data_IF_167619868002
#
_entry.id   IF_167619868002
#
_cell.length_a   1.000
_cell.length_b   1.000
_cell.length_c   1.000
_cell.angle_alpha   90.00
_cell.angle_beta   90.00
_cell.angle_gamma   90.00
#
_symmetry.space_group_name_H-M   'P 1'
#
loop_
_entity.id
_entity.type
_entity.pdbx_description
1 polymer ?
#
# COMPACT_ATOMS: atom_id res chain seq x y z
N UNK A 1 4.99 36.49 -8.59
CA UNK A 1 5.78 36.05 -8.69
C UNK A 1 7.05 35.73 -7.55
N UNK A 2 7.34 34.47 -7.51
CA UNK A 2 7.84 33.56 -6.37
C UNK A 2 7.21 32.41 -6.05
N UNK A 3 7.02 31.65 -6.84
CA UNK A 3 6.68 30.16 -6.65
C UNK A 3 7.82 29.43 -6.46
N UNK A 4 8.17 29.47 -4.95
CA UNK A 4 9.15 28.52 -4.11
C UNK A 4 8.99 26.81 -4.21
N UNK A 5 9.49 26.25 -5.39
CA UNK A 5 9.38 25.08 -6.01
C UNK A 5 10.09 24.23 -4.41
N UNK A 6 9.19 23.75 -3.75
CA UNK A 6 10.40 22.45 -2.60
C UNK A 6 10.10 21.71 -3.50
N UNK A 7 11.16 20.83 -3.52
CA UNK A 7 11.16 19.42 -4.14
C UNK A 7 11.70 18.62 -2.96
N UNK A 8 10.66 18.06 -2.46
CA UNK A 8 11.01 17.21 -1.30
C UNK A 8 11.28 15.85 -1.70
N UNK A 9 12.95 15.22 -1.53
CA UNK A 9 12.46 13.96 -1.22
C UNK A 9 11.71 13.13 -0.13
N UNK A 10 10.87 12.58 -1.07
CA UNK A 10 9.87 12.22 -0.50
C UNK A 10 8.60 11.56 -0.84
N UNK A 11 8.13 10.09 -1.39
CA UNK A 11 7.60 9.51 -2.03
C UNK A 11 5.90 9.67 -1.54
N UNK A 12 4.74 10.17 -2.55
CA UNK A 12 3.60 10.17 -1.76
C UNK A 12 3.37 9.15 -0.15
N UNK A 13 2.92 10.05 0.43
CA UNK A 13 2.55 9.18 1.65
C UNK A 13 0.68 9.41 1.42
N UNK A 14 -0.38 8.72 1.23
CA UNK A 14 -1.60 8.63 1.30
C UNK A 14 -1.82 9.12 3.35
N UNK A 15 -2.37 10.12 3.23
CA UNK A 15 -2.68 10.79 4.41
C UNK A 15 -4.14 10.54 4.85
N UNK A 16 -4.21 10.04 6.27
CA UNK A 16 -5.41 9.59 6.74
C UNK A 16 -5.90 10.30 8.12
N UNK A 17 -6.91 10.57 8.32
CA UNK A 17 -7.18 11.62 9.47
C UNK A 17 -8.06 10.31 10.10
N UNK A 18 -7.67 10.60 11.33
CA UNK A 18 -8.66 9.74 12.54
C UNK A 18 -8.57 10.77 13.72
N UNK A 19 -10.55 10.68 13.68
CA UNK A 19 -11.06 11.41 14.83
C UNK A 19 -11.90 11.00 15.63
N UNK A 20 -11.55 10.27 17.10
CA UNK A 20 -12.23 9.67 17.84
C UNK A 20 -11.89 10.20 19.07
N UNK A 21 -12.63 10.82 20.08
CA UNK A 21 -11.86 11.23 21.58
C UNK A 21 -11.28 10.04 22.30
N UNK A 22 -11.94 8.44 22.10
CA UNK A 22 -11.02 7.67 22.41
C UNK A 22 -9.64 7.63 22.11
N UNK A 23 -8.84 8.06 23.24
CA UNK A 23 -7.14 8.35 23.29
C UNK A 23 -6.03 7.01 22.59
N UNK A 24 -6.52 6.39 23.34
CA UNK A 24 -6.02 5.17 23.17
C UNK A 24 -6.48 3.98 21.95
N UNK A 25 -7.89 4.13 21.29
CA UNK A 25 -8.03 3.35 20.12
C UNK A 25 -6.95 4.29 19.19
N UNK A 26 -7.50 5.81 19.06
CA UNK A 26 -6.71 6.27 17.79
C UNK A 26 -5.19 6.01 17.63
N UNK A 27 -4.75 5.74 19.02
CA UNK A 27 -2.95 5.20 18.92
C UNK A 27 -3.07 4.21 18.48
N UNK A 28 -3.98 3.47 18.73
CA UNK A 28 -3.78 2.09 18.04
C UNK A 28 -4.12 2.00 16.71
N UNK A 29 -4.83 2.61 16.13
CA UNK A 29 -5.07 2.91 14.70
C UNK A 29 -4.08 3.54 14.04
N UNK A 30 -3.15 4.67 14.54
CA UNK A 30 -2.54 5.12 14.49
C UNK A 30 -1.15 4.48 14.03
N UNK A 31 -0.92 3.60 15.10
CA UNK A 31 0.72 2.60 14.99
C UNK A 31 0.51 1.38 14.07
N UNK A 32 -1.18 1.23 13.85
CA UNK A 32 -1.24 0.22 12.33
C UNK A 32 -1.19 0.95 11.19
N UNK A 33 -1.73 1.87 11.32
CA UNK A 33 -1.70 2.75 9.75
C UNK A 33 -0.41 3.26 9.36
N UNK A 34 0.66 3.87 10.24
CA UNK A 34 1.67 3.91 9.92
C UNK A 34 2.91 3.07 9.79
N UNK A 35 2.20 1.89 10.46
CA UNK A 35 3.44 0.35 10.03
C UNK A 35 3.11 0.22 8.64
N UNK A 36 2.03 0.78 7.87
CA UNK A 36 1.36 -0.02 6.40
C UNK A 36 1.96 1.60 5.66
N UNK A 37 2.79 2.27 6.38
CA UNK A 37 3.23 3.35 5.49
C UNK A 37 2.32 4.96 5.11
N UNK A 38 1.49 4.80 5.95
CA UNK A 38 0.41 6.19 5.89
C UNK A 38 0.75 7.05 6.65
N UNK A 39 0.63 8.23 5.77
CA UNK A 39 0.55 9.17 6.97
C UNK A 39 -0.40 9.18 7.92
N UNK A 40 -0.62 9.85 9.37
CA UNK A 40 -1.87 9.79 10.23
C UNK A 40 -2.22 11.05 10.74
N UNK A 41 -2.99 12.22 10.41
CA UNK A 41 -3.66 12.74 11.17
C UNK A 41 -4.44 12.44 11.95
N UNK A 42 -4.88 12.73 13.52
CA UNK A 42 -5.75 12.97 14.51
C UNK A 42 -6.45 13.62 14.86
N UNK A 43 -7.39 13.96 15.06
CA UNK A 43 -8.25 14.97 16.36
C UNK A 43 -8.99 14.14 16.96
N UNK A 44 -9.81 14.74 17.72
CA UNK A 44 -10.55 14.33 19.18
C UNK A 44 -12.14 14.97 19.16
N UNK A 45 -12.17 15.33 18.27
CA UNK A 45 -13.96 15.86 17.79
C UNK A 45 -14.15 16.34 16.71
N UNK A 46 -15.45 16.27 16.38
CA UNK A 46 -15.89 16.96 15.10
C UNK A 46 -15.67 18.61 14.13
N UNK A 47 -15.53 19.19 15.13
CA UNK A 47 -14.78 20.36 14.69
C UNK A 47 -13.48 20.41 14.55
N UNK A 48 -12.07 19.32 15.22
CA UNK A 48 -11.02 19.25 14.66
C UNK A 48 -11.30 18.12 13.28
N UNK A 49 -12.29 17.59 12.98
CA UNK A 49 -12.48 16.31 11.59
C UNK A 49 -12.61 17.74 10.40
N UNK A 50 -13.75 18.55 10.65
CA UNK A 50 -13.70 19.93 9.93
C UNK A 50 -12.73 20.55 9.78
N UNK A 51 -11.71 21.07 10.43
CA UNK A 51 -10.61 21.53 10.21
C UNK A 51 -9.68 20.71 9.72
N UNK A 52 -8.74 20.27 10.21
CA UNK A 52 -8.27 19.25 9.40
C UNK A 52 -8.79 18.89 8.42
N UNK A 53 -9.82 18.52 7.51
CA UNK A 53 -10.04 18.18 6.34
C UNK A 53 -10.22 19.34 5.29
N UNK A 54 -10.27 20.48 6.01
CA UNK A 54 -9.79 21.75 4.81
C UNK A 54 -8.46 22.24 4.76
N UNK A 55 -7.75 22.07 5.63
CA UNK A 55 -6.18 22.55 6.11
C UNK A 55 -5.25 21.44 5.97
N UNK A 56 -5.72 20.19 5.53
CA UNK A 56 -4.24 19.52 5.39
C UNK A 56 -4.78 18.37 4.08
N UNK A 57 -6.00 18.24 3.78
CA UNK A 57 -6.60 17.91 2.83
C UNK A 57 -6.29 16.21 2.83
N UNK A 58 -6.72 15.30 3.76
CA UNK A 58 -6.56 14.17 3.92
C UNK A 58 -6.91 13.59 2.58
N UNK A 59 -7.04 12.04 2.08
CA UNK A 59 -7.19 11.22 1.12
C UNK A 59 -8.54 10.71 1.57
N UNK A 60 -8.29 9.85 2.95
CA UNK A 60 -9.55 9.44 3.70
C UNK A 60 -9.77 9.81 4.76
N UNK A 61 -11.14 9.86 5.43
CA UNK A 61 -10.74 10.00 7.03
C UNK A 61 -11.51 9.05 7.90
N UNK A 62 -11.40 8.86 8.72
CA UNK A 62 -12.19 7.88 10.17
C UNK A 62 -12.44 8.62 10.99
N UNK A 63 -13.50 8.75 11.26
CA UNK A 63 -14.33 9.87 11.98
C UNK A 63 -15.66 8.72 12.96
N UNK A 64 -15.31 8.71 14.33
CA UNK A 64 -16.23 8.41 15.33
C UNK A 64 -17.27 8.97 15.29
N UNK A 65 -18.80 8.37 15.36
CA UNK A 65 -20.10 8.88 15.66
C UNK A 65 -20.08 9.73 16.66
N UNK A 66 -19.63 9.09 18.13
CA UNK A 66 -19.83 9.38 19.46
C UNK A 66 -18.74 10.23 20.00
N UNK A 67 -18.64 11.42 19.33
CA UNK A 67 -17.68 12.52 20.22
C UNK A 67 -18.43 13.61 20.82
N UNK A 68 -17.73 14.53 22.04
CA UNK A 68 -18.16 15.72 22.58
C UNK A 68 -18.05 16.71 21.74
N UNK A 69 -18.69 18.00 22.16
CA UNK A 69 -19.07 18.82 21.06
C UNK A 69 -19.77 18.62 19.95
N UNK A 70 -19.74 18.09 19.04
CA UNK A 70 -20.19 17.53 17.58
C UNK A 70 -20.02 16.27 17.05
N UNK A 71 -20.91 15.77 17.14
CA UNK A 71 -20.95 14.46 16.87
C UNK A 71 -20.36 14.48 15.33
N UNK A 72 -20.02 13.07 15.03
CA UNK A 72 -19.51 12.84 13.51
C UNK A 72 -20.32 12.52 12.40
N UNK A 73 -21.70 12.55 12.87
CA UNK A 73 -23.23 12.56 11.60
C UNK A 73 -22.76 14.03 11.17
N UNK A 74 -22.86 14.77 12.40
CA UNK A 74 -23.20 16.37 11.79
C UNK A 74 -21.71 16.52 11.30
N UNK A 75 -20.53 16.66 11.28
CA UNK A 75 -18.96 16.40 11.06
C UNK A 75 -19.38 16.08 9.52
N UNK A 76 -19.66 14.74 9.58
CA UNK A 76 -19.76 14.37 8.32
C UNK A 76 -20.51 15.06 7.16
N UNK A 77 -21.49 15.75 7.48
CA UNK A 77 -22.52 16.58 6.73
C UNK A 77 -21.47 18.07 6.38
N UNK A 78 -21.15 18.69 7.25
CA UNK A 78 -20.83 19.93 7.22
C UNK A 78 -19.55 19.46 5.85
N UNK A 79 -18.64 18.55 6.30
CA UNK A 79 -17.15 17.81 5.46
C UNK A 79 -17.51 17.90 4.13
N UNK A 80 -18.83 17.45 3.59
CA UNK A 80 -19.73 16.97 2.61
C UNK A 80 -20.20 18.31 1.36
N UNK A 81 -20.18 19.64 2.28
CA UNK A 81 -20.40 20.97 1.98
C UNK A 81 -19.34 21.55 1.44
N UNK A 82 -18.43 20.70 1.65
CA UNK A 82 -17.01 21.22 0.81
C UNK A 82 -15.97 20.33 0.28
N UNK A 83 -16.22 19.04 0.57
CA UNK A 83 -14.82 17.84 0.34
C UNK A 83 -15.76 16.52 0.12
N UNK A 84 -15.49 15.85 -1.14
CA UNK A 84 -15.88 14.47 -1.19
C UNK A 84 -14.93 13.34 -0.76
N UNK A 85 -14.26 13.78 -0.12
CA UNK A 85 -13.06 12.86 0.45
C UNK A 85 -13.67 11.83 1.16
N UNK A 86 -13.51 10.09 1.12
CA UNK A 86 -13.60 9.23 1.53
C UNK A 86 -13.98 9.56 3.09
N UNK A 87 -15.05 8.75 4.01
CA UNK A 87 -15.50 8.84 4.80
C UNK A 87 -15.81 7.62 5.64
N UNK A 88 -15.28 6.85 6.72
CA UNK A 88 -15.23 5.62 7.07
C UNK A 88 -15.76 5.64 8.61
N UNK A 89 -17.12 5.63 9.01
CA UNK A 89 -17.89 5.93 10.28
C UNK A 89 -17.38 5.22 11.38
N UNK A 90 -17.13 5.22 12.16
CA UNK A 90 -16.89 4.61 13.22
C UNK A 90 -18.50 4.72 14.39
N UNK A 91 -18.85 3.09 14.68
CA UNK A 91 -19.88 3.39 15.20
C UNK A 91 -20.19 2.12 16.42
N UNK A 92 -20.62 2.40 17.27
CA UNK A 92 -21.11 1.40 18.24
C UNK A 92 -22.85 0.79 18.10
N UNK A 93 -23.48 1.47 16.98
CA UNK A 93 -24.58 0.77 16.63
C UNK A 93 -24.22 -0.29 15.46
N UNK A 94 -25.62 -0.87 15.35
CA UNK A 94 -25.40 -2.10 14.27
C UNK A 94 -25.02 -1.89 12.87
N UNK A 95 -24.76 -2.12 12.24
CA UNK A 95 -24.83 -1.79 10.58
C UNK A 95 -26.16 -1.41 10.24
N UNK A 96 -27.19 -2.46 10.55
CA UNK A 96 -28.13 -1.73 9.80
C UNK A 96 -29.01 -0.48 10.35
N UNK A 97 -28.86 0.15 11.72
CA UNK A 97 -28.79 0.95 12.90
C UNK A 97 -28.78 2.17 12.00
N UNK A 98 -27.14 2.17 11.88
CA UNK A 98 -26.29 3.46 11.43
C UNK A 98 -26.45 3.59 10.17
N UNK A 99 -27.09 2.69 9.30
CA UNK A 99 -27.89 2.86 8.09
C UNK A 99 -28.65 4.11 7.62
N UNK A 100 -29.70 3.23 8.87
CA UNK A 100 -31.22 4.34 8.94
C UNK A 100 -31.03 5.55 8.83
N UNK A 101 -29.97 5.85 9.99
CA UNK A 101 -29.43 7.42 10.73
C UNK A 101 -28.35 8.00 9.71
N UNK A 102 -27.46 7.52 9.12
CA UNK A 102 -26.41 7.66 8.45
C UNK A 102 -26.36 8.25 6.92
N UNK A 103 -27.35 7.17 6.00
CA UNK A 103 -27.06 7.81 4.89
C UNK A 103 -27.55 8.87 4.16
N UNK A 104 -28.29 9.64 5.16
CA UNK A 104 -28.48 11.41 5.10
C UNK A 104 -27.31 11.84 5.38
N UNK A 105 -26.01 11.73 5.82
CA UNK A 105 -24.77 12.40 6.24
C UNK A 105 -23.34 12.04 5.21
N UNK A 106 -24.07 11.32 4.33
CA UNK A 106 -22.94 11.01 3.10
C UNK A 106 -21.31 10.58 3.02
N UNK A 107 -21.44 9.70 4.21
CA UNK A 107 -20.39 8.12 4.57
C UNK A 107 -20.32 7.44 3.11
N UNK A 108 -19.41 7.14 3.41
CA UNK A 108 -18.48 6.12 2.45
C UNK A 108 -19.07 4.48 3.05
N UNK A 109 -18.56 4.43 3.86
CA UNK A 109 -18.83 3.52 4.49
C UNK A 109 -18.84 3.41 6.48
N UNK A 110 -19.38 2.01 6.84
CA UNK A 110 -19.49 2.41 8.06
C UNK A 110 -18.68 0.97 8.95
N UNK A 111 -18.57 1.15 10.51
CA UNK A 111 -17.83 0.21 11.04
C UNK A 111 -18.16 -0.02 12.20
N UNK A 112 -18.37 -0.85 12.79
CA UNK A 112 -19.14 -1.58 14.27
C UNK A 112 -17.94 -1.52 14.75
N UNK A 113 -17.96 -0.76 15.83
CA UNK A 113 -16.81 -1.06 17.60
C UNK A 113 -17.94 -1.69 18.23
N UNK A 114 -17.22 -2.89 18.91
CA UNK A 114 -15.71 -3.11 18.23
C UNK A 114 -15.25 -4.36 16.89
N UNK A 115 -14.23 -3.82 16.09
CA UNK A 115 -13.66 -3.87 14.86
C UNK A 115 -12.47 -4.78 15.07
N UNK A 116 -12.13 -5.38 14.39
CA UNK A 116 -10.51 -5.86 13.77
C UNK A 116 -10.08 -4.87 12.97
N UNK A 117 -8.70 -4.51 13.32
CA UNK A 117 -7.65 -3.32 13.06
C UNK A 117 -7.51 -4.05 10.98
N UNK A 118 -7.62 -5.32 11.38
CA UNK A 118 -7.29 -6.21 9.31
C UNK A 118 -8.38 -5.75 8.50
N UNK A 119 -9.70 -5.61 9.40
CA UNK A 119 -11.39 -5.34 8.56
C UNK A 119 -11.28 -3.70 8.26
N UNK A 120 -10.60 -2.83 9.37
CA UNK A 120 -10.10 -1.43 9.03
C UNK A 120 -9.55 -1.29 7.61
N UNK A 121 -8.43 -1.57 8.05
CA UNK A 121 -7.37 -1.81 6.22
C UNK A 121 -7.89 -2.02 5.64
N UNK A 122 -8.96 -2.99 5.41
CA UNK A 122 -9.17 -3.84 4.48
C UNK A 122 -10.44 -2.69 3.59
N UNK A 123 -11.19 -1.73 4.34
CA UNK A 123 -11.99 -1.11 4.20
C UNK A 123 -11.16 0.30 3.77
N UNK A 124 -10.29 0.48 4.23
CA UNK A 124 -9.39 1.92 3.84
C UNK A 124 -8.62 1.54 2.24
N UNK A 125 -8.43 0.75 2.03
CA UNK A 125 -7.96 -0.07 0.91
C UNK A 125 -8.98 0.15 -0.28
N UNK A 126 -10.19 -0.90 0.09
CA UNK A 126 -11.31 -0.42 -1.02
C UNK A 126 -11.59 0.68 -1.26
N UNK A 127 -11.49 2.11 -0.51
CA UNK A 127 -12.03 3.26 -0.75
C UNK A 127 -10.98 4.02 -1.26
N UNK A 128 -9.54 3.89 -0.70
CA UNK A 128 -8.43 4.81 -1.58
C UNK A 128 -8.39 4.19 -2.90
N UNK A 129 -8.81 2.85 -3.49
CA UNK A 129 -8.51 2.04 -4.90
C UNK A 129 -9.84 2.78 -5.36
N UNK A 130 -10.93 2.93 -5.45
CA UNK A 130 -12.38 3.54 -5.80
C UNK A 130 -11.93 5.01 -6.07
N UNK A 131 -11.21 6.15 -5.38
CA UNK A 131 -10.63 7.07 -5.76
C UNK A 131 -9.49 7.29 -6.64
N UNK A 132 -9.00 6.11 -7.11
CA UNK A 132 -7.71 6.25 -8.12
C UNK A 132 -6.47 6.54 -6.97
N UNK A 133 -6.54 6.61 -5.75
CA UNK A 133 -5.33 7.36 -4.83
C UNK A 133 -4.31 5.60 -4.78
N UNK A 134 -5.20 4.80 -4.52
CA UNK A 134 -3.73 3.31 -3.91
C UNK A 134 -3.45 3.23 -5.39
N UNK A 135 -3.73 3.14 -6.66
CA UNK A 135 -3.40 2.91 -8.16
C UNK A 135 -2.43 4.47 -8.23
N UNK A 136 -2.43 4.95 -7.68
CA UNK A 136 -1.06 5.88 -7.53
C UNK A 136 0.01 5.55 -6.90
N UNK A 137 -0.13 5.06 -5.81
CA UNK A 137 0.82 4.58 -4.61
C UNK A 137 1.38 3.22 -4.87
N UNK A 138 0.67 2.48 -5.81
CA UNK A 138 1.41 0.91 -6.06
C UNK A 138 1.99 1.09 -7.19
N UNK A 139 1.93 2.37 -8.20
CA UNK A 139 2.77 2.79 -9.09
C UNK A 139 4.17 3.22 -8.32
N UNK A 140 3.92 4.09 -7.46
CA UNK A 140 5.33 4.80 -7.05
C UNK A 140 6.09 3.16 -6.03
N UNK A 141 5.68 2.54 -5.62
CA UNK A 141 6.34 1.40 -5.05
C UNK A 141 6.64 0.66 -5.76
N UNK A 142 5.96 0.34 -7.05
CA UNK A 142 6.44 -0.83 -8.14
C UNK A 142 8.13 -0.54 -8.69
N UNK A 143 8.62 -1.54 -8.43
CA UNK A 143 10.07 -1.59 -8.83
C UNK A 143 9.82 -2.06 -10.30
N UNK A 144 9.85 -1.32 -11.64
CA UNK A 144 9.23 -1.86 -13.13
C UNK A 144 10.79 -1.45 -13.80
N UNK A 145 10.51 -2.49 -14.59
CA UNK A 145 11.17 -2.25 -15.50
C UNK A 145 10.99 -3.11 -16.96
N UNK A 146 10.72 -2.72 -17.91
CA UNK A 146 10.40 -3.39 -19.27
C UNK A 146 8.63 -3.50 -18.84
N UNK A 147 8.49 -4.79 -19.07
CA UNK A 147 6.88 -5.31 -19.12
C UNK A 147 6.76 -6.27 -17.75
N UNK A 148 8.00 -6.12 -16.63
CA UNK A 148 7.63 -6.21 -15.25
C UNK A 148 7.38 -5.77 -14.32
N UNK A 149 6.65 -5.79 -13.58
CA UNK A 149 6.39 -4.62 -11.93
C UNK A 149 6.36 -5.63 -10.79
N UNK A 150 7.34 -5.34 -9.73
CA UNK A 150 7.19 -6.12 -8.38
C UNK A 150 6.30 -5.06 -7.48
N UNK A 151 5.59 -5.27 -6.92
CA UNK A 151 4.93 -4.59 -5.36
C UNK A 151 5.95 -5.25 -4.36
N UNK A 152 7.11 -4.45 -3.83
CA UNK A 152 7.77 -5.11 -2.43
C UNK A 152 6.85 -5.31 -1.02
N UNK A 153 5.74 -4.51 -0.87
CA UNK A 153 4.76 -4.44 -0.14
C UNK A 153 4.05 -5.84 0.03
N UNK A 154 3.57 -5.87 -1.31
CA UNK A 154 2.37 -7.48 -1.21
C UNK A 154 2.75 -8.40 -1.72
N UNK A 155 4.14 -8.31 -2.47
CA UNK A 155 4.78 -9.42 -2.59
C UNK A 155 4.10 -9.78 -4.40
N UNK A 156 3.65 -9.13 -4.57
CA UNK A 156 2.86 -9.14 -5.65
C UNK A 156 4.00 -9.11 -7.29
N UNK A 157 3.79 -9.69 -8.20
CA UNK A 157 4.76 -9.82 -9.60
C UNK A 157 3.64 -9.34 -10.45
N UNK A 158 3.90 -8.61 -11.74
CA UNK A 158 3.21 -8.07 -12.74
C UNK A 158 3.66 -8.62 -14.14
N UNK A 159 3.00 -8.76 -14.96
CA UNK A 159 3.77 -9.04 -16.62
C UNK A 159 2.78 -8.53 -17.30
N UNK A 160 2.84 -7.25 -17.84
CA UNK A 160 2.04 -6.41 -18.69
C UNK A 160 0.50 -5.55 -17.78
N UNK A 161 0.97 -5.67 -16.42
CA UNK A 161 -0.19 -5.41 -15.53
C UNK A 161 -0.76 -6.39 -15.03
N UNK A 162 -0.85 -7.85 -15.84
CA UNK A 162 -1.33 -9.04 -15.63
C UNK A 162 -0.50 -9.79 -14.55
N UNK A 163 -1.43 -9.93 -13.25
CA UNK A 163 -0.69 -10.52 -11.79
C UNK A 163 -0.16 -11.94 -12.42
N UNK A 164 1.26 -12.14 -11.97
CA UNK A 164 2.22 -13.51 -11.77
C UNK A 164 2.12 -14.07 -11.02
N UNK A 165 2.27 -15.47 -10.61
CA UNK A 165 1.93 -16.27 -9.31
C UNK A 165 3.67 -16.32 -9.02
N UNK A 166 4.23 -16.10 -8.12
CA UNK A 166 5.73 -16.52 -7.63
C UNK A 166 5.38 -17.47 -6.73
N UNK A 167 6.68 -17.81 -5.99
CA UNK A 167 7.13 -18.38 -4.64
C UNK A 167 7.65 -17.57 -4.52
N UNK A 168 7.93 -17.49 -3.16
CA UNK A 168 8.38 -16.74 -1.79
C UNK A 168 9.73 -16.91 -2.44
N UNK A 169 10.83 -17.58 -2.69
CA UNK A 169 12.42 -17.16 -3.67
C UNK A 169 12.37 -16.70 -5.05
N UNK A 170 11.46 -17.16 -5.78
CA UNK A 170 11.81 -16.29 -7.36
C UNK A 170 11.32 -14.93 -7.44
N UNK A 171 10.26 -14.40 -5.90
CA UNK A 171 10.10 -12.99 -5.98
C UNK A 171 10.69 -12.41 -5.17
N UNK A 172 11.81 -12.78 -4.30
CA UNK A 172 12.83 -12.43 -3.58
C UNK A 172 14.22 -12.26 -4.27
N UNK A 173 14.61 -13.33 -5.62
CA UNK A 173 15.33 -13.52 -6.56
C UNK A 173 15.12 -12.42 -7.72
N UNK A 174 13.95 -11.81 -8.35
CA UNK A 174 13.27 -11.35 -9.31
C UNK A 174 14.04 -9.71 -8.72
N UNK A 175 13.30 -9.28 -7.27
CA UNK A 175 13.17 -8.48 -6.71
C UNK A 175 14.86 -8.03 -6.69
N UNK A 176 15.55 -8.43 -6.02
CA UNK A 176 16.92 -8.20 -5.59
C UNK A 176 17.86 -7.84 -7.04
N UNK A 177 17.41 -8.56 -8.29
CA UNK A 177 18.12 -8.61 -9.68
C UNK A 177 17.83 -7.02 -10.60
N UNK A 178 16.77 -6.77 -9.66
CA UNK A 178 15.42 -5.66 -10.88
C UNK A 178 16.35 -4.02 -9.62
N UNK A 179 16.53 -4.17 -8.31
CA UNK A 179 17.03 -3.35 -7.33
C UNK A 179 18.55 -3.25 -8.10
N UNK A 180 19.35 -3.87 -8.46
CA UNK A 180 20.73 -3.64 -9.08
C UNK A 180 20.67 -3.73 -10.49
N UNK A 181 19.93 -3.42 -11.13
CA UNK A 181 19.60 -3.08 -12.90
C UNK A 181 21.45 -3.26 -13.43
N UNK A 182 21.64 -3.86 -14.67
CA UNK A 182 22.99 -4.26 -15.52
C UNK A 182 24.19 -4.76 -14.77
N UNK A 183 23.65 -5.29 -12.92
CA UNK A 183 25.26 -6.01 -12.31
C UNK A 183 24.98 -7.32 -12.40
N UNK A 184 25.88 -7.89 -12.92
CA UNK A 184 26.41 -9.24 -12.55
C UNK A 184 26.05 -9.56 -11.27
N UNK A 185 25.73 -10.62 -11.12
CA UNK A 185 25.85 -11.74 -9.55
C UNK A 185 26.12 -13.08 -10.33
N UNK A 186 26.76 -13.78 -9.12
CA UNK A 186 27.48 -15.25 -9.46
C UNK A 186 26.68 -16.24 -8.79
N UNK A 187 26.64 -17.18 -8.96
CA UNK A 187 25.52 -18.30 -8.59
C UNK A 187 25.58 -18.59 -7.19
N UNK A 188 26.68 -17.91 -6.61
CA UNK A 188 27.65 -18.18 -5.27
C UNK A 188 26.77 -17.36 -4.38
N UNK A 189 26.95 -15.57 -5.00
CA UNK A 189 26.85 -14.28 -4.01
C UNK A 189 25.29 -14.76 -4.06
N UNK A 190 24.32 -15.06 -5.23
CA UNK A 190 23.11 -14.70 -5.42
C UNK A 190 22.28 -15.98 -4.18
N UNK A 191 23.10 -17.51 -4.26
CA UNK A 191 22.89 -18.40 -3.38
C UNK A 191 23.18 -17.71 -1.64
N UNK A 192 24.24 -16.77 -1.25
CA UNK A 192 24.65 -16.34 -0.16
C UNK A 192 23.21 -15.39 0.12
N UNK A 193 23.34 -14.87 -0.41
CA UNK A 193 22.65 -13.39 -0.38
C UNK A 193 20.81 -13.90 -0.21
N UNK A 194 20.45 -14.89 -0.56
CA UNK A 194 19.05 -15.08 -0.88
C UNK A 194 18.61 -16.13 -0.15
N UNK A 195 19.75 -17.06 0.42
CA UNK A 195 19.00 -18.60 0.95
C UNK A 195 19.92 -18.57 2.38
N UNK A 196 19.10 -18.92 3.23
CA UNK A 196 19.78 -19.06 4.91
C UNK A 196 20.69 -20.39 4.92
N UNK A 197 21.37 -20.46 5.53
CA UNK A 197 22.60 -21.27 5.51
C UNK A 197 22.14 -22.80 6.16
N UNK A 198 20.68 -22.90 6.58
CA UNK A 198 20.12 -23.69 6.46
C UNK A 198 19.19 -24.67 5.47
N UNK A 199 18.89 -23.56 4.29
CA UNK A 199 18.26 -24.13 2.52
C UNK A 199 19.49 -23.58 1.96
N UNK A 200 20.67 -24.26 2.16
CA UNK A 200 22.36 -23.79 1.35
C UNK A 200 22.33 -25.19 0.74
N UNK A 201 21.39 -25.20 -0.65
CA UNK A 201 21.52 -25.79 -1.74
C UNK A 201 22.45 -25.95 -2.74
N UNK A 202 22.94 -26.83 -3.83
CA UNK A 202 23.88 -26.48 -4.62
C UNK A 202 23.47 -25.04 -5.68
N UNK A 203 24.39 -24.69 -5.82
CA UNK A 203 24.61 -23.65 -6.57
C UNK A 203 23.58 -23.81 -8.02
N UNK A 204 23.16 -24.88 -8.45
CA UNK A 204 22.35 -24.75 -9.31
C UNK A 204 20.83 -24.81 -9.15
N UNK A 205 20.66 -24.24 -7.74
CA UNK A 205 19.32 -24.13 -7.02
C UNK A 205 18.88 -22.88 -7.71
N UNK A 206 20.12 -22.17 -7.77
CA UNK A 206 19.59 -20.84 -8.81
C UNK A 206 19.42 -20.58 -10.08
N UNK A 207 19.70 -21.74 -10.53
CA UNK A 207 19.36 -21.61 -12.06
C UNK A 207 17.87 -22.45 -12.49
N UNK A 208 17.37 -23.52 -11.42
CA UNK A 208 15.95 -23.78 -11.35
C UNK A 208 15.38 -22.41 -11.20
N UNK A 209 15.49 -21.75 -10.55
CA UNK A 209 14.55 -20.44 -9.91
C UNK A 209 14.67 -19.41 -11.30
N UNK A 210 15.36 -19.18 -11.57
CA UNK A 210 16.39 -18.30 -13.20
C UNK A 210 15.36 -18.61 -14.45
N UNK A 211 15.37 -20.50 -14.32
CA UNK A 211 14.67 -20.85 -15.41
C UNK A 211 12.95 -20.97 -15.30
N UNK A 212 12.83 -20.50 -14.26
CA UNK A 212 11.18 -20.65 -13.87
C UNK A 212 10.24 -19.44 -13.95
N UNK A 213 11.82 -18.20 -13.48
CA UNK A 213 11.42 -16.95 -13.51
C UNK A 213 11.24 -16.67 -15.11
N UNK A 214 11.78 -17.08 -16.14
CA UNK A 214 11.70 -16.38 -17.61
C UNK A 214 10.68 -17.18 -17.78
N UNK A 215 10.16 -18.46 -17.21
CA UNK A 215 8.82 -18.87 -17.93
C UNK A 215 8.03 -18.42 -17.86
N UNK A 216 7.50 -17.82 -16.78
CA UNK A 216 6.67 -17.08 -16.11
C UNK A 216 6.86 -15.41 -16.44
N UNK A 217 7.69 -14.38 -16.51
CA UNK A 217 8.06 -13.28 -16.44
C UNK A 217 8.75 -12.97 -18.33
N UNK A 218 9.04 -13.89 -19.17
CA UNK A 218 9.48 -13.58 -20.32
C UNK A 218 9.05 -13.97 -21.18
N UNK A 219 8.56 -12.96 -22.25
CA UNK A 219 7.75 -13.41 -23.40
C UNK A 219 8.45 -14.71 -24.43
N UNK A 220 9.53 -14.92 -24.23
CA UNK A 220 10.28 -16.09 -24.80
C UNK A 220 10.99 -16.43 -23.98
N UNK A 221 11.09 -17.90 -23.15
CA UNK A 221 11.94 -18.22 -22.01
C UNK A 221 13.38 -18.11 -22.66
N UNK A 222 13.39 -18.74 -23.69
CA UNK A 222 14.38 -19.57 -24.82
C UNK A 222 15.20 -18.23 -25.06
N UNK A 223 14.62 -17.48 -25.31
CA UNK A 223 15.67 -15.85 -25.93
C UNK A 223 15.29 -15.06 -24.80
N UNK A 224 15.64 -14.94 -23.46
CA UNK A 224 14.69 -13.66 -22.30
C UNK A 224 15.65 -12.34 -22.99
N UNK A 225 14.81 -11.51 -22.73
CA UNK A 225 15.19 -9.79 -23.08
C UNK A 225 15.94 -9.44 -21.70
N UNK A 226 15.36 -9.65 -20.51
CA UNK A 226 15.68 -8.94 -19.20
C UNK A 226 16.10 -9.94 -18.22
N UNK A 227 15.87 -10.92 -18.22
CA UNK A 227 16.64 -11.43 -17.10
C UNK A 227 17.86 -12.69 -17.37
N UNK A 228 18.62 -11.70 -18.00
CA UNK A 228 20.26 -12.48 -18.75
C UNK A 228 21.30 -13.33 -18.15
N UNK A 229 21.46 -14.48 -18.72
CA UNK A 229 22.91 -14.67 -17.92
C UNK A 229 24.30 -14.40 -18.80
N UNK A 230 25.31 -14.09 -17.54
CA UNK A 230 26.66 -13.66 -17.89
C UNK A 230 27.39 -14.84 -18.52
N UNK A 231 27.73 -15.76 -19.39
CA UNK A 231 28.58 -16.73 -19.82
C UNK A 231 29.60 -17.21 -18.54
N UNK A 232 29.90 -17.92 -17.96
CA UNK A 232 30.56 -18.02 -17.07
C UNK A 232 30.92 -17.25 -15.83
N UNK A 233 29.76 -16.28 -15.86
CA UNK A 233 29.92 -15.75 -14.40
C UNK A 233 28.71 -15.91 -13.24
N UNK A 234 27.35 -15.72 -14.35
CA UNK A 234 26.38 -15.45 -13.47
C UNK A 234 24.90 -15.11 -14.15
N UNK A 235 23.96 -14.13 -13.16
CA UNK A 235 22.91 -13.83 -13.76
C UNK A 235 22.70 -12.42 -13.43
N UNK A 236 21.63 -11.66 -14.38
CA UNK A 236 21.53 -9.81 -14.40
C UNK A 236 20.21 -9.69 -14.73
N UNK A 237 19.74 -8.53 -14.63
CA UNK A 237 18.84 -8.14 -14.68
C UNK A 237 18.95 -7.17 -16.06
N UNK A 238 18.43 -6.74 -16.71
CA UNK A 238 18.58 -5.55 -18.04
C UNK A 238 17.53 -5.07 -17.85
N UNK A 239 17.58 -3.88 -17.71
CA UNK A 239 16.76 -2.64 -17.45
C UNK A 239 16.60 -1.76 -19.11
#
# INVERSE_FOLDING_TARGET
>A
MNTSGRTRKGGFYVKILVVDDETLLVKGIRFNLQSDGFQVLTGSTGLDAIRLVREEAPELVILDVMMPQMDGFTACRKIREFSTVPIIMLTAKSESEAKLEGFDCGADDYLTKPFQILELKARIRALLRRSGLEQARQNENLVSAGAISLDPNSRNAFRNGTLVELTAREFDLILFLMEHPNQVFSREELLDTLWSDEARGDSRTVDVHIRRLREKLEENPAEPKQILTKWSVGYYFRK
#
